data_IF_429628530789
#
_entry.id   IF_429628530789
#
_cell.length_a   1.000
_cell.length_b   1.000
_cell.length_c   1.000
_cell.angle_alpha   90.00
_cell.angle_beta   90.00
_cell.angle_gamma   90.00
#
_symmetry.space_group_name_H-M   'P 1'
#
loop_
_entity.id
_entity.type
_entity.pdbx_description
1 polymer ?
#
# COMPACT_ATOMS: atom_id res chain seq x y z
N UNK A 1 -43.25 -14.44 -17.63
CA UNK A 1 -41.84 -13.89 -17.15
C UNK A 1 -41.47 -13.91 -16.01
N UNK A 2 -40.86 -14.48 -15.13
CA UNK A 2 -40.53 -14.18 -13.63
C UNK A 2 -39.95 -13.17 -13.38
N UNK A 3 -40.49 -12.30 -12.33
CA UNK A 3 -40.07 -11.33 -11.46
C UNK A 3 -39.22 -11.68 -10.89
N UNK A 4 -37.87 -10.87 -10.63
CA UNK A 4 -37.02 -11.21 -9.85
C UNK A 4 -37.41 -10.30 -8.66
N UNK A 5 -37.42 -10.49 -7.30
CA UNK A 5 -38.05 -10.14 -6.16
C UNK A 5 -36.78 -9.21 -5.35
N UNK A 6 -35.89 -9.69 -5.39
CA UNK A 6 -34.60 -9.07 -4.50
C UNK A 6 -33.47 -9.25 -5.57
N UNK A 7 -32.97 -7.64 -5.80
CA UNK A 7 -31.90 -7.51 -6.74
C UNK A 7 -30.39 -7.07 -5.77
N UNK A 8 -30.47 -7.54 -5.15
CA UNK A 8 -29.15 -7.33 -3.81
C UNK A 8 -28.98 -8.34 -2.64
N UNK A 9 -27.96 -9.15 -2.50
CA UNK A 9 -27.37 -9.86 -1.23
C UNK A 9 -26.67 -9.21 -0.81
N UNK A 10 -26.81 -9.68 0.78
CA UNK A 10 -25.89 -9.22 1.77
C UNK A 10 -25.52 -10.74 2.07
N UNK A 11 -23.92 -11.29 2.34
CA UNK A 11 -23.69 -12.37 2.85
C UNK A 11 -22.67 -12.05 3.53
N UNK A 12 -22.93 -12.64 4.92
CA UNK A 12 -22.35 -12.59 6.28
C UNK A 12 -21.88 -14.52 6.04
N UNK A 13 -20.10 -14.82 5.71
CA UNK A 13 -19.51 -15.98 5.89
C UNK A 13 -19.22 -16.69 7.10
N UNK A 14 -19.81 -15.62 8.23
CA UNK A 14 -19.74 -16.38 9.79
C UNK A 14 -21.13 -17.11 10.07
N UNK A 15 -21.90 -16.53 9.29
CA UNK A 15 -23.23 -17.39 9.36
C UNK A 15 -23.51 -18.36 8.57
N UNK A 16 -22.74 -18.98 7.41
CA UNK A 16 -22.65 -19.68 6.31
C UNK A 16 -21.21 -21.01 7.12
N UNK A 17 -22.41 -22.00 7.15
CA UNK A 17 -21.57 -23.38 7.66
C UNK A 17 -21.12 -23.82 6.14
N UNK A 18 -19.78 -24.31 6.73
CA UNK A 18 -18.60 -24.68 5.72
C UNK A 18 -19.30 -26.23 5.55
N UNK A 19 -19.29 -26.09 4.19
CA UNK A 19 -19.51 -27.72 4.18
C UNK A 19 -18.34 -28.39 3.39
N UNK A 20 -18.66 -29.95 3.24
CA UNK A 20 -16.95 -30.65 2.77
C UNK A 20 -16.57 -30.15 1.53
N UNK A 21 -15.40 -30.47 1.13
CA UNK A 21 -15.15 -30.90 0.25
C UNK A 21 -15.72 -31.29 -1.04
N UNK A 22 -16.68 -32.78 -0.44
CA UNK A 22 -16.85 -32.83 -1.69
C UNK A 22 -18.44 -32.60 -2.61
N UNK A 23 -19.04 -31.21 -1.07
CA UNK A 23 -20.34 -30.84 -1.24
C UNK A 23 -20.05 -29.77 -2.59
N UNK A 24 -21.49 -29.76 -3.14
CA UNK A 24 -21.91 -28.55 -4.34
C UNK A 24 -21.34 -27.06 -3.51
N UNK A 25 -21.38 -27.00 -2.12
CA UNK A 25 -21.22 -25.77 -1.70
C UNK A 25 -22.63 -24.71 -1.37
N UNK A 26 -22.11 -23.73 -0.68
CA UNK A 26 -23.86 -22.30 -0.68
C UNK A 26 -24.46 -21.97 -1.45
N UNK A 27 -25.55 -22.45 -2.13
CA UNK A 27 -26.01 -21.50 -3.46
C UNK A 27 -26.34 -20.33 -2.93
N UNK A 28 -26.00 -18.67 -3.16
CA UNK A 28 -26.53 -17.82 -2.92
C UNK A 28 -27.60 -16.93 -3.78
N UNK A 29 -27.56 -17.53 -5.20
CA UNK A 29 -28.27 -16.95 -6.14
C UNK A 29 -28.65 -17.72 -7.18
N UNK A 30 -29.61 -18.29 -7.99
CA UNK A 30 -30.00 -18.63 -8.95
C UNK A 30 -29.69 -17.98 -10.55
N UNK A 31 -29.75 -16.75 -10.05
CA UNK A 31 -29.76 -15.89 -11.17
C UNK A 31 -28.35 -15.06 -11.33
N UNK A 32 -28.00 -14.84 -12.67
CA UNK A 32 -26.73 -14.34 -12.99
C UNK A 32 -26.37 -13.07 -12.17
N UNK A 33 -25.31 -13.26 -11.76
CA UNK A 33 -24.48 -12.09 -10.17
C UNK A 33 -23.45 -10.87 -11.80
N UNK A 34 -24.68 -9.93 -11.83
CA UNK A 34 -23.50 -8.53 -11.69
C UNK A 34 -22.45 -8.01 -11.25
N UNK A 35 -22.37 -7.98 -10.23
CA UNK A 35 -21.16 -7.52 -9.55
C UNK A 35 -21.30 -7.96 -8.01
N UNK A 36 -19.92 -8.37 -7.54
CA UNK A 36 -19.75 -9.06 -6.43
C UNK A 36 -19.00 -7.46 -5.59
N UNK A 37 -19.51 -7.21 -4.66
CA UNK A 37 -18.63 -6.20 -3.46
C UNK A 37 -17.85 -6.86 -2.35
N UNK A 38 -17.17 -6.54 -1.80
CA UNK A 38 -16.77 -7.24 -0.43
C UNK A 38 -16.97 -6.13 0.34
N UNK A 39 -18.03 -5.73 1.67
CA UNK A 39 -18.48 -5.05 2.48
C UNK A 39 -17.31 -4.88 3.18
N UNK A 40 -17.39 -6.10 4.10
CA UNK A 40 -16.40 -5.78 5.48
C UNK A 40 -15.80 -7.31 5.27
N UNK A 41 -14.31 -6.93 5.66
CA UNK A 41 -13.65 -8.52 6.52
C UNK A 41 -13.34 -8.13 7.66
N UNK A 42 -13.70 -9.41 8.03
CA UNK A 42 -13.65 -9.69 10.02
C UNK A 42 -12.01 -9.85 9.80
N UNK A 43 -11.49 -9.25 11.11
CA UNK A 43 -10.31 -9.30 11.61
C UNK A 43 -9.92 -10.29 11.99
N UNK A 44 -8.84 -11.17 12.27
CA UNK A 44 -8.33 -12.44 12.41
C UNK A 44 -9.01 -12.80 14.00
N UNK A 45 -9.58 -13.39 14.39
CA UNK A 45 -9.96 -13.70 15.66
C UNK A 45 -8.68 -14.37 16.66
N UNK A 46 -7.77 -14.68 15.83
CA UNK A 46 -6.41 -14.98 16.59
C UNK A 46 -5.78 -14.20 17.30
N UNK A 47 -5.20 -14.35 18.03
CA UNK A 47 -4.25 -13.26 19.13
C UNK A 47 -3.21 -13.17 18.78
N UNK A 48 -2.58 -11.83 18.36
CA UNK A 48 -1.26 -11.79 17.66
C UNK A 48 -0.15 -12.18 18.03
N UNK A 49 0.96 -12.95 17.37
CA UNK A 49 2.03 -13.63 17.96
C UNK A 49 2.66 -13.07 17.55
N UNK A 50 4.05 -13.03 18.57
CA UNK A 50 5.74 -12.28 18.93
C UNK A 50 5.96 -12.98 17.56
N UNK A 51 7.21 -12.82 16.47
CA UNK A 51 8.01 -13.34 15.63
C UNK A 51 9.24 -12.53 15.77
N UNK A 52 10.59 -13.94 15.97
CA UNK A 52 11.77 -13.43 16.17
C UNK A 52 12.55 -13.85 15.05
N UNK A 53 13.73 -13.14 14.29
CA UNK A 53 14.31 -13.77 13.48
C UNK A 53 15.81 -14.32 13.79
N UNK A 54 15.95 -15.34 13.74
CA UNK A 54 17.21 -15.91 14.39
C UNK A 54 18.61 -15.94 12.95
N UNK A 55 19.48 -14.74 12.99
CA UNK A 55 20.53 -14.48 12.12
C UNK A 55 21.44 -15.42 11.89
N UNK A 56 21.74 -16.56 12.85
CA UNK A 56 22.47 -17.85 12.70
C UNK A 56 22.41 -18.47 12.00
N UNK A 57 20.79 -18.90 11.72
CA UNK A 57 19.94 -19.81 11.02
C UNK A 57 19.51 -19.58 9.62
N UNK A 58 19.64 -18.10 9.79
CA UNK A 58 18.29 -17.88 9.10
C UNK A 58 17.06 -17.95 8.94
N UNK A 59 15.96 -18.20 10.23
CA UNK A 59 14.77 -18.41 10.03
C UNK A 59 13.85 -17.84 11.00
N UNK A 60 12.87 -17.61 11.06
CA UNK A 60 12.16 -17.27 11.85
C UNK A 60 11.86 -18.21 13.09
N UNK A 61 11.40 -17.64 14.26
CA UNK A 61 11.35 -18.19 15.76
C UNK A 61 10.41 -17.47 16.37
N UNK A 62 9.58 -18.45 17.36
CA UNK A 62 8.84 -17.77 18.31
C UNK A 62 9.03 -17.57 20.08
N UNK A 63 10.42 -17.81 20.05
CA UNK A 63 10.96 -18.79 21.55
C UNK A 63 12.12 -17.17 22.07
N UNK A 64 11.85 -16.31 20.91
CA UNK A 64 12.30 -14.94 22.03
C UNK A 64 13.84 -14.92 21.35
N UNK A 65 14.18 -15.54 20.31
CA UNK A 65 15.62 -15.54 19.66
C UNK A 65 15.54 -14.85 18.60
N UNK A 66 17.09 -13.99 18.97
CA UNK A 66 18.08 -12.37 18.08
C UNK A 66 16.40 -11.13 17.56
N UNK A 67 16.49 -10.92 16.87
CA UNK A 67 15.54 -9.82 16.76
C UNK A 67 13.96 -9.80 16.88
N UNK A 68 13.64 -9.22 17.20
CA UNK A 68 12.03 -8.77 17.36
C UNK A 68 11.46 -8.42 16.09
N UNK A 69 11.02 -9.07 15.18
CA UNK A 69 10.43 -8.75 13.72
C UNK A 69 8.99 -7.70 13.92
N UNK A 70 8.21 -8.46 15.01
CA UNK A 70 7.13 -7.70 15.22
C UNK A 70 5.77 -8.77 15.90
N UNK A 71 4.65 -8.03 16.19
CA UNK A 71 3.59 -8.85 16.19
C UNK A 71 2.54 -9.28 15.32
N UNK A 72 2.46 -10.65 14.69
CA UNK A 72 1.65 -10.78 13.83
C UNK A 72 0.28 -11.65 13.90
N UNK A 73 -1.18 -10.87 13.05
CA UNK A 73 -2.19 -11.58 12.81
C UNK A 73 -1.77 -12.59 11.79
N UNK A 74 -2.76 -13.54 11.63
CA UNK A 74 -3.08 -14.16 10.28
C UNK A 74 -3.17 -13.62 9.42
N UNK A 75 -3.35 -12.29 8.97
CA UNK A 75 -3.16 -11.73 7.85
C UNK A 75 -2.03 -10.45 7.43
N UNK A 76 -0.92 -10.48 8.56
CA UNK A 76 0.15 -9.96 8.47
C UNK A 76 1.19 -10.15 7.45
N UNK A 77 2.04 -9.78 6.97
CA UNK A 77 3.22 -10.04 6.09
C UNK A 77 4.25 -9.42 7.02
N UNK A 78 5.62 -10.01 6.28
CA UNK A 78 6.81 -9.40 6.73
C UNK A 78 7.23 -8.90 5.64
N UNK A 79 7.73 -7.47 5.18
CA UNK A 79 8.22 -6.70 4.44
C UNK A 79 10.39 -7.15 4.33
N UNK A 80 10.98 -7.60 2.91
CA UNK A 80 11.60 -8.42 2.34
C UNK A 80 12.01 -7.18 1.32
N UNK A 81 13.22 -6.34 1.80
CA UNK A 81 13.97 -6.05 0.60
C UNK A 81 15.42 -6.40 0.54
N UNK A 82 15.82 -7.06 -1.02
CA UNK A 82 16.82 -7.19 -0.98
C UNK A 82 18.20 -6.76 -1.46
N UNK A 83 19.40 -6.81 -1.70
CA UNK A 83 20.45 -5.30 -2.35
C UNK A 83 20.45 -5.51 -3.97
N UNK A 84 19.54 -6.85 -4.24
CA UNK A 84 19.31 -7.33 -5.66
C UNK A 84 18.07 -6.27 -6.00
N UNK A 85 17.90 -5.14 -5.50
CA UNK A 85 16.22 -4.66 -5.43
C UNK A 85 15.44 -5.23 -6.19
N UNK A 86 15.13 -6.07 -5.48
CA UNK A 86 13.93 -7.46 -5.08
C UNK A 86 13.45 -6.46 -3.83
N UNK A 87 12.01 -6.77 -4.01
CA UNK A 87 10.79 -6.33 -2.61
C UNK A 87 9.93 -7.50 -3.09
N UNK A 88 9.53 -8.11 -1.51
CA UNK A 88 7.59 -9.03 -1.89
C UNK A 88 7.93 -8.83 -0.78
N UNK A 89 6.41 -9.52 -0.21
CA UNK A 89 5.76 -9.86 1.14
C UNK A 89 5.14 -10.70 1.09
N UNK A 90 5.71 -11.45 3.03
CA UNK A 90 5.33 -13.16 2.50
C UNK A 90 4.51 -12.89 3.99
N UNK A 91 3.40 -13.85 4.18
CA UNK A 91 3.00 -14.55 5.70
C UNK A 91 3.63 -15.33 6.43
N UNK A 92 4.34 -14.90 7.39
CA UNK A 92 5.38 -15.14 8.69
C UNK A 92 5.10 -16.92 8.71
N UNK A 93 5.91 -17.46 8.00
CA UNK A 93 6.19 -18.97 8.27
C UNK A 93 7.40 -19.37 8.80
N UNK A 94 7.18 -20.26 10.05
CA UNK A 94 8.37 -20.74 10.88
C UNK A 94 9.76 -21.57 9.70
N UNK A 95 8.98 -22.22 8.74
CA UNK A 95 9.89 -22.97 7.86
C UNK A 95 10.29 -22.49 6.39
N UNK A 96 9.86 -21.26 6.57
CA UNK A 96 10.48 -20.23 5.69
C UNK A 96 11.95 -20.12 5.91
N UNK A 97 12.91 -20.07 5.05
CA UNK A 97 13.94 -19.64 4.78
C UNK A 97 14.60 -18.32 3.98
N UNK A 98 15.46 -17.48 4.96
CA UNK A 98 15.55 -15.92 4.25
C UNK A 98 17.34 -16.30 3.67
N UNK A 99 17.33 -15.37 3.05
CA UNK A 99 18.58 -15.10 2.32
C UNK A 99 19.75 -14.20 2.46
N UNK A 100 21.10 -14.45 2.48
CA UNK A 100 21.92 -13.80 3.66
C UNK A 100 22.48 -12.40 2.69
N UNK A 101 21.71 -11.61 1.83
CA UNK A 101 21.26 -10.73 0.68
C UNK A 101 20.28 -9.66 1.15
N UNK A 102 19.52 -10.12 2.17
CA UNK A 102 18.56 -8.91 3.03
C UNK A 102 19.12 -7.88 3.25
N UNK A 103 18.79 -6.43 3.25
CA UNK A 103 18.74 -5.42 3.97
C UNK A 103 17.66 -5.06 4.53
N UNK A 104 16.05 -5.30 4.37
CA UNK A 104 15.37 -4.88 5.38
C UNK A 104 14.53 -6.17 5.50
N UNK A 105 13.95 -6.31 6.58
CA UNK A 105 13.03 -7.79 6.92
C UNK A 105 12.22 -6.93 8.39
N UNK A 106 10.92 -6.69 8.06
CA UNK A 106 10.26 -5.90 9.01
C UNK A 106 9.03 -6.35 8.96
N UNK A 107 8.13 -5.79 10.05
CA UNK A 107 6.39 -6.22 9.92
C UNK A 107 6.36 -5.07 8.41
N UNK A 108 5.63 -5.69 7.64
CA UNK A 108 4.75 -4.67 6.62
C UNK A 108 3.89 -4.12 6.79
N UNK A 109 3.50 -2.31 6.42
CA UNK A 109 2.66 -1.76 6.75
C UNK A 109 2.04 -1.49 5.82
N UNK A 110 0.66 -1.43 5.10
CA UNK A 110 0.36 -1.39 3.49
C UNK A 110 0.87 0.35 3.42
N UNK A 111 0.54 1.45 4.19
CA UNK A 111 0.64 3.04 3.47
C UNK A 111 1.96 3.43 3.89
N UNK A 112 2.76 2.84 4.78
CA UNK A 112 3.78 2.83 4.93
C UNK A 112 4.96 3.16 3.06
N UNK A 113 5.70 4.56 2.42
CA UNK A 113 6.03 4.58 1.84
C UNK A 113 7.15 3.46 2.07
N UNK A 114 8.53 2.97 0.68
CA UNK A 114 9.76 2.25 0.72
C UNK A 114 10.39 3.67 -0.02
N UNK A 115 11.20 4.22 0.07
CA UNK A 115 12.18 5.14 -0.36
C UNK A 115 13.24 4.43 0.09
N UNK A 116 13.78 4.21 -1.26
CA UNK A 116 15.03 4.24 -2.09
C UNK A 116 16.23 4.80 -2.61
N UNK A 117 17.07 4.71 -2.59
CA UNK A 117 18.18 5.52 -3.53
C UNK A 117 19.48 4.53 -3.97
N UNK A 118 19.19 4.34 -5.83
CA UNK A 118 19.85 3.59 -6.39
C UNK A 118 20.48 4.18 -7.34
N UNK A 119 21.75 3.59 -7.88
CA UNK A 119 22.77 3.87 -9.00
C UNK A 119 22.30 3.32 -10.21
N UNK A 120 21.84 4.03 -11.23
CA UNK A 120 20.84 3.87 -12.59
C UNK A 120 22.02 3.37 -13.82
N UNK A 121 22.48 1.83 -13.83
CA UNK A 121 23.52 1.61 -15.18
C UNK A 121 23.70 2.22 -16.33
N UNK A 122 22.27 2.14 -16.49
CA UNK A 122 22.07 3.08 -18.20
C UNK A 122 22.12 3.86 -18.41
N UNK A 123 21.80 4.63 -17.55
CA UNK A 123 21.88 6.59 -17.50
C UNK A 123 22.94 6.94 -16.73
N UNK A 124 23.97 5.81 -15.69
CA UNK A 124 24.74 6.37 -15.44
C UNK A 124 24.68 7.37 -14.03
N UNK A 125 23.55 7.45 -13.56
CA UNK A 125 23.25 8.67 -12.39
C UNK A 125 22.92 7.63 -11.22
N UNK A 126 22.51 8.68 -10.32
CA UNK A 126 21.66 8.01 -8.94
C UNK A 126 20.41 8.97 -9.18
N UNK A 127 19.61 7.33 -8.91
CA UNK A 127 18.04 8.38 -8.59
C UNK A 127 17.59 7.71 -7.28
N UNK A 128 16.49 8.50 -6.71
CA UNK A 128 15.43 8.55 -5.99
C UNK A 128 14.15 7.97 -6.13
N UNK A 129 13.76 6.93 -5.67
CA UNK A 129 12.52 6.23 -5.59
C UNK A 129 11.46 6.26 -4.58
N UNK A 130 10.26 6.51 -4.96
CA UNK A 130 9.87 6.27 -3.43
C UNK A 130 8.17 5.57 -3.74
N UNK A 131 7.65 4.60 -3.22
CA UNK A 131 6.69 3.53 -3.59
C UNK A 131 5.69 2.93 -2.47
N UNK A 132 4.83 2.31 -2.90
CA UNK A 132 4.31 1.01 -2.11
C UNK A 132 4.32 -0.09 -3.08
N UNK A 133 4.08 -1.00 -2.14
CA UNK A 133 3.83 -1.99 -2.50
C UNK A 133 2.44 -2.27 -3.55
N UNK A 134 2.17 -2.56 -4.19
CA UNK A 134 0.84 -2.67 -5.46
C UNK A 134 0.34 -4.29 -5.26
N UNK A 135 0.81 -5.18 -5.09
CA UNK A 135 0.92 -6.34 -5.18
C UNK A 135 1.35 -6.80 -3.88
N UNK A 136 0.78 -7.54 -2.38
CA UNK A 136 1.67 -8.00 -1.97
C UNK A 136 1.76 -9.60 -2.12
N UNK A 137 1.54 -10.05 -3.08
CA UNK A 137 1.87 -11.59 -3.42
C UNK A 137 3.06 -11.90 -4.69
N UNK A 138 3.06 -10.98 -4.65
CA UNK A 138 4.18 -10.71 -6.09
C UNK A 138 5.82 -10.33 -5.49
N UNK A 139 6.52 -10.93 -5.80
CA UNK A 139 8.25 -10.52 -6.16
C UNK A 139 8.44 -9.45 -7.22
N UNK A 140 8.64 -8.53 -6.78
CA UNK A 140 9.14 -7.55 -8.13
C UNK A 140 10.11 -6.80 -8.02
N UNK A 141 11.15 -6.71 -8.55
CA UNK A 141 12.79 -5.61 -8.86
C UNK A 141 11.86 -4.28 -9.15
N UNK A 142 12.01 -3.48 -8.13
CA UNK A 142 11.78 -2.27 -7.92
C UNK A 142 12.99 -0.80 -8.34
N UNK A 143 14.24 -1.10 -9.00
CA UNK A 143 15.71 -1.11 -9.49
C UNK A 143 15.60 -1.47 -11.33
N UNK A 144 16.58 -1.08 -11.89
CA UNK A 144 16.29 -1.22 -13.24
C UNK A 144 17.55 -2.35 -13.21
N UNK A 145 17.28 -3.49 -14.17
CA UNK A 145 17.56 -5.09 -13.98
C UNK A 145 19.73 -4.71 -15.08
N UNK A 146 20.17 -3.87 -15.23
CA UNK A 146 21.24 -3.13 -15.64
C UNK A 146 22.33 -3.79 -14.74
N UNK A 147 22.75 -4.41 -15.55
CA UNK A 147 24.07 -5.30 -14.52
C UNK A 147 25.21 -4.58 -13.67
N UNK A 148 25.00 -2.57 -14.16
CA UNK A 148 26.12 -1.86 -13.51
C UNK A 148 24.72 -1.08 -12.18
N UNK A 149 23.71 -1.93 -12.06
CA UNK A 149 22.32 -1.32 -11.48
C UNK A 149 23.08 -1.51 -9.98
N UNK A 150 22.47 -1.00 -9.18
CA UNK A 150 22.83 -1.04 -7.55
C UNK A 150 21.93 -0.38 -6.84
N UNK A 151 21.27 -1.13 -5.46
CA UNK A 151 20.58 -0.51 -4.81
C UNK A 151 21.85 0.27 -3.71
N UNK A 152 21.96 1.71 -3.48
CA UNK A 152 22.88 1.78 -2.40
C UNK A 152 22.20 1.96 -1.25
N UNK A 153 20.80 2.81 -0.85
CA UNK A 153 19.89 2.77 0.41
C UNK A 153 18.63 2.89 -0.23
N UNK A 154 18.25 1.53 1.24
CA UNK A 154 16.30 1.61 1.20
C UNK A 154 16.23 1.83 2.87
N UNK A 155 15.08 2.86 3.07
CA UNK A 155 14.38 2.93 4.02
C UNK A 155 12.95 2.78 4.15
N UNK A 156 12.54 1.95 5.09
CA UNK A 156 11.13 2.32 5.30
C UNK A 156 10.61 3.57 5.90
N UNK A 157 11.45 4.62 6.28
CA UNK A 157 10.36 5.41 7.35
C UNK A 157 9.70 6.53 6.53
N UNK A 158 8.87 6.79 7.52
CA UNK A 158 7.89 7.94 6.71
C UNK A 158 8.60 8.93 6.33
N UNK A 159 9.83 9.92 6.65
CA UNK A 159 10.35 11.16 6.57
C UNK A 159 11.58 10.55 6.72
N UNK A 160 12.35 10.18 5.56
CA UNK A 160 13.88 9.11 5.66
C UNK A 160 14.44 10.51 4.90
N UNK A 161 15.95 11.01 5.89
CA UNK A 161 16.82 11.88 5.36
C UNK A 161 17.96 11.34 4.95
N UNK A 162 18.73 11.74 3.83
CA UNK A 162 19.80 10.80 3.49
C UNK A 162 21.27 12.56 3.28
N UNK A 163 22.08 11.45 3.47
CA UNK A 163 23.16 13.07 3.45
C UNK A 163 24.11 12.48 1.99
N UNK A 164 24.49 13.07 1.19
CA UNK A 164 25.17 12.74 -0.20
C UNK A 164 26.52 13.31 0.06
N UNK A 165 27.20 12.38 -0.43
CA UNK A 165 29.06 13.33 -0.19
C UNK A 165 29.45 13.05 -1.30
N UNK A 166 29.86 14.08 -2.11
CA UNK A 166 30.68 14.03 -3.21
C UNK A 166 32.15 14.08 -3.83
N UNK A 167 32.33 13.48 -4.67
CA UNK A 167 33.71 13.22 -5.08
C UNK A 167 34.52 14.39 -4.63
N UNK A 168 35.65 14.13 -4.49
CA UNK A 168 36.57 15.22 -4.62
C UNK A 168 37.27 15.13 -5.94
N UNK A 169 36.83 16.84 -6.96
CA UNK A 169 37.92 16.36 -7.99
C UNK A 169 39.44 16.51 -7.35
N UNK A 170 39.90 16.64 -8.60
CA UNK A 170 41.75 16.82 -8.83
C UNK A 170 41.79 18.21 -8.69
N UNK A 171 42.39 18.67 -7.86
CA UNK A 171 43.02 20.08 -7.56
C UNK A 171 41.63 21.26 -7.65
N UNK A 172 40.53 20.78 -7.19
CA UNK A 172 39.66 21.37 -6.20
C UNK A 172 39.32 20.81 -4.92
N UNK A 173 38.48 21.86 -4.11
CA UNK A 173 38.06 21.48 -2.74
C UNK A 173 37.11 21.06 -2.91
N UNK A 174 36.66 19.89 -2.10
CA UNK A 174 35.61 18.79 -2.17
C UNK A 174 34.41 19.61 -1.66
N UNK A 175 33.40 20.02 -2.59
CA UNK A 175 31.70 20.17 -2.46
C UNK A 175 31.31 19.84 -1.31
N UNK A 176 30.61 20.76 -0.33
CA UNK A 176 29.71 20.71 0.87
C UNK A 176 29.08 19.69 0.47
N UNK A 177 28.54 18.21 1.52
CA UNK A 177 27.93 17.38 1.77
C UNK A 177 26.50 18.12 1.65
N UNK A 178 25.44 17.25 0.73
CA UNK A 178 24.03 17.81 0.31
C UNK A 178 23.14 16.69 1.40
N UNK A 179 22.61 17.16 2.03
CA UNK A 179 21.57 16.89 2.98
C UNK A 179 20.25 16.89 2.14
N UNK A 180 19.28 15.38 2.08
CA UNK A 180 17.65 15.78 1.47
C UNK A 180 16.57 14.73 1.89
N UNK A 181 15.96 15.37 2.30
CA UNK A 181 14.60 14.85 2.69
C UNK A 181 13.92 13.80 1.49
N UNK A 182 13.82 12.87 1.55
CA UNK A 182 13.13 11.55 0.24
C UNK A 182 11.92 11.97 0.10
N UNK A 183 10.71 12.50 1.43
CA UNK A 183 10.26 12.66 1.77
C UNK A 183 9.05 13.87 0.52
N UNK A 184 10.32 15.09 0.84
CA UNK A 184 10.11 16.51 -0.31
C UNK A 184 10.25 16.09 -1.04
N UNK A 185 11.63 15.28 -1.69
CA UNK A 185 12.28 15.10 -3.06
C UNK A 185 11.02 14.62 -3.99
N UNK A 186 10.54 13.31 -3.53
CA UNK A 186 9.68 13.00 -4.32
C UNK A 186 8.49 12.10 -3.66
N UNK A 187 7.69 12.82 -4.77
CA UNK A 187 6.10 12.23 -4.44
C UNK A 187 6.01 10.51 -4.71
N UNK A 188 5.22 9.76 -3.94
CA UNK A 188 4.92 8.18 -3.92
C UNK A 188 4.52 8.48 -5.57
N UNK A 189 5.34 7.25 -6.30
CA UNK A 189 5.37 6.52 -7.40
C UNK A 189 4.55 5.64 -7.42
N UNK A 190 4.66 4.52 -9.01
CA UNK A 190 4.74 3.15 -9.19
C UNK A 190 5.96 2.76 -9.31
N UNK A 191 5.73 1.30 -8.48
CA UNK A 191 7.33 0.09 -8.50
C UNK A 191 8.11 0.52 -9.29
N UNK A 192 7.39 0.34 -10.81
CA UNK A 192 8.71 0.62 -12.05
C UNK A 192 8.48 2.06 -12.79
N UNK A 193 8.25 2.69 -11.91
CA UNK A 193 8.44 4.24 -12.12
C UNK A 193 9.80 4.20 -11.87
N UNK A 194 10.48 5.57 -12.87
CA UNK A 194 12.65 5.22 -12.13
C UNK A 194 12.55 6.04 -11.55
N UNK A 195 11.79 7.25 -11.27
CA UNK A 195 11.83 7.76 -9.66
C UNK A 195 12.51 9.27 -10.42
N UNK A 196 13.47 10.12 -9.32
CA UNK A 196 13.50 11.48 -9.88
C UNK A 196 15.12 11.30 -9.38
N UNK A 197 15.79 12.38 -10.70
CA UNK A 197 17.26 12.05 -10.67
C UNK A 197 17.95 12.75 -9.51
N UNK A 198 18.45 11.96 -8.53
CA UNK A 198 19.29 13.00 -7.30
C UNK A 198 20.16 14.14 -7.22
N UNK A 199 21.04 13.32 -8.53
CA UNK A 199 22.17 14.70 -9.00
C UNK A 199 22.74 14.34 -9.97
N UNK A 200 23.78 15.48 -11.32
CA UNK A 200 24.26 15.39 -11.76
C UNK A 200 25.53 15.60 -11.76
N UNK A 201 26.23 15.81 -10.46
CA UNK A 201 27.14 15.73 -9.95
C UNK A 201 27.84 13.99 -9.29
N UNK A 202 29.06 13.59 -9.27
CA UNK A 202 29.64 12.79 -9.11
C UNK A 202 29.61 12.62 -7.54
N UNK A 203 28.89 11.34 -7.14
CA UNK A 203 28.31 10.76 -5.66
C UNK A 203 29.96 9.36 -5.64
N UNK A 204 30.33 10.48 -3.81
CA UNK A 204 31.24 9.89 -3.33
C UNK A 204 30.76 8.56 -2.65
N UNK A 205 30.19 8.72 -1.39
CA UNK A 205 28.92 8.18 -0.78
C UNK A 205 27.54 8.64 -0.26
N UNK A 206 26.46 7.53 -0.25
CA UNK A 206 25.00 7.75 0.30
C UNK A 206 24.91 7.61 1.58
N UNK A 207 24.94 7.79 2.95
CA UNK A 207 24.25 8.17 4.17
C UNK A 207 23.02 8.32 4.57
N UNK A 208 22.77 7.15 5.32
CA UNK A 208 21.09 7.44 5.64
C UNK A 208 21.27 8.00 7.12
N UNK A 209 20.17 9.05 7.17
CA UNK A 209 20.79 10.00 8.40
C UNK A 209 19.71 9.59 9.40
N UNK A 210 18.83 9.79 11.01
CA UNK A 210 18.10 9.65 11.23
C UNK A 210 17.09 10.31 10.62
N UNK A 211 15.82 9.78 10.80
CA UNK A 211 14.55 10.06 9.90
C UNK A 211 14.06 10.88 10.59
N UNK A 212 13.18 12.14 10.31
CA UNK A 212 12.33 13.08 10.86
C UNK A 212 11.08 12.46 11.66
N UNK A 213 11.15 12.92 12.83
CA UNK A 213 10.06 11.74 13.53
C UNK A 213 8.33 12.08 12.78
N UNK A 214 7.93 11.24 12.46
CA UNK A 214 6.46 11.15 12.36
C UNK A 214 5.68 10.47 12.93
N UNK A 215 4.64 10.56 13.54
CA UNK A 215 3.51 9.32 14.17
C UNK A 215 2.63 9.84 13.29
N UNK A 216 2.24 8.40 12.21
CA UNK A 216 1.31 8.06 11.33
C UNK A 216 0.36 8.75 11.96
N UNK A 217 -1.27 8.82 11.75
CA UNK A 217 -2.37 8.55 12.38
C UNK A 217 -2.56 7.41 12.57
N UNK A 218 -2.85 7.07 13.53
CA UNK A 218 -3.68 5.88 14.39
C UNK A 218 -4.48 5.43 13.23
N UNK A 219 -4.25 4.13 12.77
CA UNK A 219 -5.27 3.32 11.89
C UNK A 219 -6.08 2.90 13.01
N UNK A 220 -6.88 3.05 13.29
CA UNK A 220 -8.07 2.69 14.59
C UNK A 220 -8.52 1.17 13.64
N UNK A 221 -8.18 0.29 14.42
CA UNK A 221 -8.85 -0.73 13.99
C UNK A 221 -10.22 -0.73 13.95
N UNK A 222 -11.04 -1.27 12.88
CA UNK A 222 -12.92 -0.93 13.14
C UNK A 222 -13.17 -1.64 14.24
N UNK A 223 -12.52 -2.34 15.26
CA UNK A 223 -12.48 -3.22 16.40
C UNK A 223 -13.70 -1.65 17.63
N UNK A 224 -13.26 -0.36 17.61
CA UNK A 224 -13.45 0.33 18.78
C UNK A 224 -14.74 1.30 17.94
N UNK A 225 -15.30 0.91 16.71
CA UNK A 225 -16.61 2.05 16.39
C UNK A 225 -17.78 1.02 17.17
N UNK A 226 -18.27 0.86 18.60
CA UNK A 226 -19.28 0.63 19.18
C UNK A 226 -19.93 1.35 18.11
N UNK A 227 -20.99 0.30 17.14
CA UNK A 227 -22.03 0.73 16.21
C UNK A 227 -22.86 1.02 17.76
N UNK A 228 -23.30 2.78 17.60
CA UNK A 228 -24.39 3.41 18.63
C UNK A 228 -25.50 2.55 17.58
N UNK A 229 -26.54 1.55 18.22
CA UNK A 229 -27.73 1.32 17.16
C UNK A 229 -28.59 2.38 16.62
N UNK A 230 -28.77 2.36 15.67
CA UNK A 230 -29.20 3.55 15.01
C UNK A 230 -31.25 4.19 15.92
N UNK A 231 -30.98 5.32 16.69
CA UNK A 231 -32.04 6.01 17.76
C UNK A 231 -32.99 5.87 16.30
N UNK A 232 -33.65 5.27 16.48
CA UNK A 232 -35.43 4.96 15.21
C UNK A 232 -35.44 6.57 15.09
N UNK A 233 -35.38 7.29 14.02
CA UNK A 233 -35.81 8.35 14.13
C UNK A 233 -37.44 8.30 13.28
N UNK A 234 -38.32 9.04 14.36
CA UNK A 234 -39.94 9.26 14.09
C UNK A 234 -39.60 9.60 12.66
N UNK A 235 -40.89 9.36 12.09
CA UNK A 235 -41.48 10.49 10.91
C UNK A 235 -42.19 11.77 11.41
N UNK A 236 -41.11 12.36 10.70
CA UNK A 236 -42.57 14.15 10.69
C UNK A 236 -43.51 13.70 9.59
N UNK A 237 -44.85 13.82 10.17
CA UNK A 237 -46.05 14.60 9.40
C UNK A 237 -45.50 15.00 8.17
N UNK A 238 -46.46 14.92 6.80
CA UNK A 238 -46.49 15.48 5.72
C UNK A 238 -47.54 17.00 6.24
N UNK A 239 -47.39 17.69 5.28
CA UNK A 239 -48.22 18.90 4.94
C UNK A 239 -48.92 18.58 3.12
N UNK A 240 -50.20 19.20 3.68
CA UNK A 240 -51.23 19.18 2.53
C UNK A 240 -50.92 19.88 1.22
N UNK A 241 -50.52 19.33 0.21
CA UNK A 241 -50.48 19.56 -1.13
C UNK A 241 -52.29 20.64 -1.38
N UNK A 242 -52.10 21.77 -1.33
CA UNK A 242 -53.13 22.71 -2.37
C UNK A 242 -53.24 22.44 -3.51
N UNK A 243 -54.45 22.84 -4.58
CA UNK A 243 -54.22 22.66 -5.54
C UNK A 243 -53.73 23.86 -7.13
N UNK A 244 -53.45 23.47 -7.57
CA UNK A 244 -53.31 24.00 -9.17
C UNK A 244 -53.83 25.42 -9.61
N UNK A 245 -54.51 26.18 -10.87
CA UNK A 245 -53.33 25.39 -12.40
C UNK A 245 -52.45 26.91 -12.54
N UNK A 246 -51.73 26.69 -14.08
CA UNK A 246 -51.10 27.07 -15.14
C UNK A 246 -52.16 28.13 -15.82
N UNK A 247 -51.46 28.90 -16.83
CA UNK A 247 -50.77 28.86 -17.97
C UNK A 247 -50.20 29.62 -18.80
N UNK A 248 -49.40 28.21 -19.44
CA UNK A 248 -48.73 28.76 -21.09
C UNK A 248 -47.95 29.85 -21.17
N UNK A 249 -46.72 29.68 -21.92
CA UNK A 249 -46.70 30.11 -23.67
C UNK A 249 -45.66 28.73 -23.90
N UNK A 250 -45.43 28.42 -24.76
CA UNK A 250 -44.53 27.75 -26.08
C UNK A 250 -43.50 29.19 -26.69
N UNK A 251 -42.29 28.29 -26.95
CA UNK A 251 -41.84 28.86 -27.89
C UNK A 251 -40.29 26.98 -28.09
N UNK A 252 -40.89 26.26 -28.85
CA UNK A 252 -39.13 26.20 -29.55
C UNK A 252 -39.24 26.12 -30.95
N UNK A 253 -38.22 25.88 -31.51
CA UNK A 253 -37.02 25.69 -31.55
C UNK A 253 -36.59 27.29 -32.43
N UNK A 254 -34.77 27.04 -32.36
CA UNK A 254 -34.28 27.18 -34.00
C UNK A 254 -32.64 27.06 -33.59
N UNK A 255 -32.16 26.94 -34.58
CA UNK A 255 -30.91 26.31 -34.89
C UNK A 255 -29.54 27.26 -35.31
N UNK A 256 -28.37 27.07 -35.11
CA UNK A 256 -27.09 27.24 -35.52
C UNK A 256 -26.06 28.05 -34.39
N UNK A 257 -24.67 27.72 -34.15
CA UNK A 257 -24.54 28.50 -33.24
C UNK A 257 -22.74 27.24 -32.94
N UNK A 258 -22.24 26.56 -33.88
CA UNK A 258 -21.11 25.63 -33.28
C UNK A 258 -19.80 26.02 -32.32
N UNK A 259 -19.44 24.81 -31.89
CA UNK A 259 -18.25 24.55 -31.01
C UNK A 259 -17.67 25.65 -29.89
N UNK A 260 -17.26 24.77 -29.31
CA UNK A 260 -15.73 24.14 -28.67
C UNK A 260 -16.18 23.55 -26.67
N UNK A 261 -15.47 22.54 -26.84
CA UNK A 261 -15.10 22.04 -25.44
C UNK A 261 -14.18 22.89 -25.22
N UNK A 262 -13.26 22.72 -24.01
CA UNK A 262 -12.80 23.36 -23.11
C UNK A 262 -13.76 22.66 -21.63
#
# INVERSE_FOLDING_TARGET
VGSIKKLKWDIDFAEILIKGRDSKGNLVTKYSVKRIELKEKGLSTLKPRKIWFDDAVQRLNVDGRGELIGEFRGEDRILIVKQSGVVKTIIPELTAHFDDDMVILEKWIPKKPISAIYYDGEKERYFVKRFLIENENKEEIFITEHPNSNLEIVSTEWKPVAEIEFTKERNKERKPNMVVNLEEFITIKGIKALGNQLTTEKVNAVNLLEPIPYNPPEDLPAQEIEVVDEETVEEPEEPEVDENPSPDSNVEPDEDGQTSLF
#
